data_IF_077888621388
#
_entry.id   IF_077888621388
#
_cell.length_a   1.000
_cell.length_b   1.000
_cell.length_c   1.000
_cell.angle_alpha   90.00
_cell.angle_beta   90.00
_cell.angle_gamma   90.00
#
_symmetry.space_group_name_H-M   'P 1'
#
loop_
_entity.id
_entity.type
_entity.pdbx_description
1 polymer ?
#
# COMPACT_ATOMS: atom_id res chain seq x y z
N UNK A 1 34.89 -42.82 70.13
CA UNK A 1 34.94 -43.95 69.55
C UNK A 1 34.37 -43.92 67.94
N UNK A 2 35.23 -43.15 66.90
CA UNK A 2 34.66 -42.41 65.61
C UNK A 2 33.86 -44.36 64.78
N UNK A 3 32.74 -43.86 64.59
CA UNK A 3 32.30 -45.33 63.67
C UNK A 3 32.40 -44.57 62.42
N UNK A 4 33.14 -45.63 61.90
CA UNK A 4 32.80 -45.23 60.32
C UNK A 4 31.83 -46.49 58.91
N UNK A 5 31.15 -44.86 58.50
CA UNK A 5 30.08 -45.18 57.96
C UNK A 5 30.48 -45.38 56.23
N UNK A 6 30.06 -46.87 56.14
CA UNK A 6 30.69 -47.66 54.55
C UNK A 6 30.40 -46.49 52.93
N UNK A 7 31.26 -46.04 52.12
CA UNK A 7 30.82 -45.71 51.17
C UNK A 7 30.17 -46.82 50.17
N UNK A 8 29.26 -47.87 50.81
CA UNK A 8 28.67 -48.59 49.71
C UNK A 8 27.25 -48.64 49.55
N UNK A 9 26.45 -47.64 50.72
CA UNK A 9 25.14 -47.38 50.74
C UNK A 9 24.53 -46.55 49.59
N UNK A 10 24.91 -45.44 48.59
CA UNK A 10 24.77 -44.92 47.74
C UNK A 10 24.51 -45.05 46.42
N UNK A 11 23.93 -46.13 45.88
CA UNK A 11 23.72 -46.63 44.55
C UNK A 11 22.22 -47.64 44.48
N UNK A 12 21.48 -46.55 45.02
CA UNK A 12 20.23 -47.20 44.15
C UNK A 12 18.84 -46.17 44.65
N UNK A 13 18.51 -44.91 44.01
CA UNK A 13 17.68 -44.16 43.66
C UNK A 13 17.78 -43.57 42.22
N UNK A 14 17.68 -44.30 41.11
CA UNK A 14 17.29 -44.29 39.70
C UNK A 14 15.76 -43.41 39.40
N UNK A 15 15.53 -42.15 39.65
CA UNK A 15 14.45 -41.69 39.64
C UNK A 15 14.51 -41.36 38.05
N UNK A 16 13.43 -42.31 37.21
CA UNK A 16 13.15 -42.09 36.30
C UNK A 16 11.94 -40.97 36.15
N UNK A 17 13.32 -39.63 35.58
CA UNK A 17 12.57 -38.29 34.93
C UNK A 17 11.75 -39.24 33.89
N UNK A 18 10.32 -38.81 33.61
CA UNK A 18 9.65 -39.09 32.15
C UNK A 18 10.73 -38.00 31.34
N UNK A 19 11.54 -37.93 30.20
CA UNK A 19 11.77 -37.39 29.03
C UNK A 19 10.83 -36.77 28.27
N UNK A 20 10.22 -35.86 29.14
CA UNK A 20 9.51 -34.48 28.40
C UNK A 20 10.05 -34.70 26.94
N UNK A 21 10.27 -35.59 25.90
CA UNK A 21 10.12 -35.12 24.40
C UNK A 21 9.73 -33.56 23.92
N UNK A 22 10.36 -32.71 24.12
CA UNK A 22 9.69 -31.45 23.79
C UNK A 22 9.63 -31.63 22.52
N UNK A 23 8.56 -32.06 21.52
CA UNK A 23 8.05 -32.23 20.41
C UNK A 23 8.57 -29.87 20.10
N UNK A 24 9.50 -29.72 19.73
CA UNK A 24 10.09 -28.42 19.15
C UNK A 24 9.02 -28.63 17.50
N UNK A 25 8.30 -27.63 17.87
CA UNK A 25 7.94 -26.84 16.85
C UNK A 25 8.78 -26.00 15.78
N UNK A 26 8.90 -27.04 15.03
CA UNK A 26 10.00 -26.01 13.47
C UNK A 26 9.09 -25.22 13.35
N UNK A 27 9.66 -24.31 13.60
CA UNK A 27 8.75 -22.97 12.61
C UNK A 27 8.73 -23.01 11.54
N UNK A 28 7.43 -23.69 10.86
CA UNK A 28 6.97 -24.42 9.18
C UNK A 28 7.78 -23.13 8.27
N UNK A 29 8.57 -22.99 7.61
CA UNK A 29 8.99 -22.67 7.09
C UNK A 29 7.76 -22.22 5.79
N UNK A 30 7.46 -20.83 5.42
CA UNK A 30 6.23 -20.66 4.42
C UNK A 30 6.83 -21.08 3.18
N UNK A 31 5.69 -21.87 2.91
CA UNK A 31 5.95 -22.16 1.07
C UNK A 31 6.34 -21.04 0.50
N UNK A 32 5.21 -19.83 0.55
CA UNK A 32 5.51 -19.01 0.10
C UNK A 32 5.86 -17.52 0.91
N UNK A 33 6.86 -17.42 0.45
CA UNK A 33 7.42 -15.58 1.48
C UNK A 33 7.16 -14.78 0.08
N UNK A 34 6.25 -13.20 0.33
CA UNK A 34 5.76 -12.70 -0.52
C UNK A 34 6.27 -11.62 -0.20
N UNK A 35 6.46 -10.31 -0.99
CA UNK A 35 6.72 -8.90 -0.77
C UNK A 35 5.51 -8.39 -1.15
N UNK A 36 5.12 -7.39 -0.16
CA UNK A 36 4.02 -6.61 -0.23
C UNK A 36 4.94 -5.12 -0.56
N UNK A 37 4.75 -4.32 -1.10
CA UNK A 37 5.25 -3.05 -0.95
C UNK A 37 3.97 -1.47 -1.29
N UNK A 38 4.78 -0.73 -0.49
CA UNK A 38 3.57 0.71 -0.50
C UNK A 38 4.65 1.67 -0.37
N UNK A 39 3.91 3.51 -0.53
CA UNK A 39 4.36 4.07 -0.62
C UNK A 39 4.02 4.62 0.82
N UNK A 40 3.27 4.16 1.58
CA UNK A 40 2.74 4.83 2.67
C UNK A 40 3.11 4.69 4.08
N UNK A 41 3.49 5.81 4.84
CA UNK A 41 3.44 5.10 6.47
C UNK A 41 2.98 4.08 6.88
N UNK A 42 3.14 3.04 7.76
CA UNK A 42 2.43 2.22 8.84
C UNK A 42 1.23 2.01 9.30
N UNK A 43 0.75 3.95 9.49
CA UNK A 43 -0.23 4.12 10.29
C UNK A 43 -1.45 4.48 9.11
N UNK A 44 -0.98 4.82 8.22
CA UNK A 44 -1.87 4.71 7.36
C UNK A 44 -2.75 3.92 7.18
N UNK A 45 -4.17 3.83 7.75
CA UNK A 45 -5.38 2.77 7.51
C UNK A 45 -5.45 1.90 6.73
N UNK A 46 -4.77 2.22 5.45
CA UNK A 46 -4.62 1.09 3.94
C UNK A 46 -3.06 -0.14 4.73
N UNK A 47 -2.45 0.60 5.41
CA UNK A 47 -0.98 -0.31 6.40
C UNK A 47 -1.68 -1.33 6.98
N UNK A 48 -2.74 -0.47 8.22
CA UNK A 48 -3.29 -1.02 8.85
C UNK A 48 -4.14 -2.17 8.72
N UNK A 49 -5.29 -2.09 7.51
CA UNK A 49 -5.92 -3.12 7.20
C UNK A 49 -5.25 -3.92 6.70
N UNK A 50 -4.07 -3.53 5.71
CA UNK A 50 -2.99 -4.73 5.18
C UNK A 50 -2.82 -5.41 6.43
N UNK A 51 -1.89 -5.22 7.23
CA UNK A 51 -1.23 -6.02 8.59
C UNK A 51 -2.12 -6.78 9.25
N UNK A 52 -4.02 -6.52 9.23
CA UNK A 52 -4.69 -7.71 9.66
C UNK A 52 -5.27 -8.47 8.67
N UNK A 53 -5.34 -7.87 7.43
CA UNK A 53 -5.39 -9.20 6.42
C UNK A 53 -4.11 -10.48 6.23
N UNK A 54 -2.68 -9.99 6.57
CA UNK A 54 -1.61 -10.59 5.87
C UNK A 54 -1.53 -11.50 7.50
N UNK A 55 -1.74 -10.92 8.68
CA UNK A 55 -1.75 -11.86 9.47
C UNK A 55 -3.39 -13.20 9.67
N UNK A 56 -4.19 -12.78 8.89
CA UNK A 56 -5.23 -13.63 8.60
C UNK A 56 -4.87 -14.68 7.77
N UNK A 57 -4.63 -14.09 6.27
CA UNK A 57 -3.53 -14.94 5.40
C UNK A 57 -2.83 -16.21 5.45
N UNK A 58 -1.66 -15.70 7.12
CA UNK A 58 -0.88 -16.77 7.36
C UNK A 58 -1.64 -17.71 8.05
N UNK A 59 -2.55 -17.59 8.95
CA UNK A 59 -3.07 -18.02 9.93
C UNK A 59 -4.32 -19.31 9.01
N UNK A 60 -4.79 -18.40 7.91
CA UNK A 60 -5.95 -19.57 7.42
C UNK A 60 -5.05 -20.26 6.35
N UNK A 61 -3.88 -20.04 6.09
CA UNK A 61 -3.25 -20.95 5.23
C UNK A 61 -2.20 -21.87 6.05
N UNK A 62 -2.43 -22.12 7.22
CA UNK A 62 -1.67 -22.38 8.18
C UNK A 62 0.01 -22.34 8.04
N UNK A 63 0.19 -20.82 7.81
CA UNK A 63 1.18 -20.21 7.60
C UNK A 63 2.30 -21.18 6.44
N UNK A 64 1.39 -21.68 5.17
CA UNK A 64 1.60 -21.92 4.20
C UNK A 64 1.97 -20.59 3.24
N UNK A 65 1.31 -19.35 3.43
CA UNK A 65 1.57 -18.21 2.99
C UNK A 65 1.88 -16.82 4.08
N UNK A 66 2.85 -16.46 3.88
CA UNK A 66 3.78 -15.24 4.87
C UNK A 66 3.82 -14.37 3.70
N UNK A 67 3.15 -13.29 3.55
CA UNK A 67 3.39 -11.95 2.86
C UNK A 67 3.89 -10.60 3.58
N UNK A 68 5.15 -10.24 3.62
CA UNK A 68 5.90 -9.46 4.81
C UNK A 68 5.64 -7.79 3.41
N UNK A 69 5.37 -7.16 4.56
CA UNK A 69 4.94 -5.54 4.29
C UNK A 69 6.21 -4.97 4.42
N UNK A 70 6.41 -4.32 3.58
CA UNK A 70 7.59 -2.86 2.93
C UNK A 70 6.93 -1.73 2.79
N UNK A 71 6.23 -0.80 3.46
CA UNK A 71 5.99 0.80 3.72
C UNK A 71 7.09 1.49 3.05
N UNK A 72 6.38 3.09 3.58
CA UNK A 72 7.69 3.86 3.31
C UNK A 72 8.33 4.00 1.79
N UNK A 73 8.13 3.18 1.00
CA UNK A 73 9.06 3.32 -0.27
C UNK A 73 10.45 2.49 -0.20
N UNK A 74 9.92 1.49 1.09
CA UNK A 74 11.68 0.58 1.33
C UNK A 74 12.13 0.09 0.42
N UNK A 75 11.44 -0.68 -0.89
CA UNK A 75 12.18 -1.45 -1.79
C UNK A 75 12.46 -0.34 -3.06
N UNK A 76 11.86 1.13 -3.40
CA UNK A 76 12.25 2.23 -3.84
C UNK A 76 11.07 3.08 -4.08
N UNK A 77 11.51 3.89 -4.78
CA UNK A 77 10.16 5.03 -5.52
C UNK A 77 9.24 4.29 -6.34
N UNK A 78 7.98 4.45 -6.31
CA UNK A 78 6.79 4.12 -7.19
C UNK A 78 6.83 3.46 -8.69
N UNK A 79 8.13 4.21 -9.29
CA UNK A 79 8.18 3.72 -10.73
C UNK A 79 9.09 2.77 -10.37
N UNK A 80 10.10 2.54 -9.40
CA UNK A 80 10.98 1.52 -9.46
C UNK A 80 10.64 0.24 -9.28
N UNK A 81 9.36 0.23 -8.01
CA UNK A 81 8.40 -0.55 -7.56
C UNK A 81 8.08 -1.41 -8.55
N UNK A 82 7.16 -0.61 -9.24
CA UNK A 82 6.36 -0.65 -10.11
C UNK A 82 7.17 -1.82 -11.47
N UNK A 83 8.27 -1.07 -11.80
CA UNK A 83 9.53 -1.98 -12.66
C UNK A 83 9.16 -3.22 -12.03
N UNK A 84 9.80 -3.55 -10.82
CA UNK A 84 9.73 -4.83 -9.99
C UNK A 84 9.10 -5.45 -9.55
N UNK A 85 7.81 -5.08 -9.94
CA UNK A 85 6.52 -5.72 -9.98
C UNK A 85 6.54 -6.03 -11.05
N UNK A 86 6.42 -6.19 -12.19
CA UNK A 86 6.69 -6.76 -13.47
C UNK A 86 7.90 -8.09 -13.96
N UNK A 87 8.65 -7.55 -12.94
CA UNK A 87 10.20 -8.13 -13.16
C UNK A 87 9.87 -9.77 -12.50
N UNK A 88 9.16 -9.48 -11.10
CA UNK A 88 8.40 -10.49 -10.43
C UNK A 88 9.73 -10.27 -9.23
N UNK A 89 10.28 -8.97 -9.04
CA UNK A 89 11.66 -8.70 -8.04
C UNK A 89 10.44 -8.46 -6.67
N UNK A 90 9.34 -7.96 -6.76
CA UNK A 90 8.10 -7.25 -6.06
C UNK A 90 7.24 -8.35 -6.37
N UNK A 91 6.18 -9.12 -5.33
CA UNK A 91 5.06 -9.87 -5.63
C UNK A 91 3.54 -9.02 -5.72
N UNK A 92 3.82 -8.46 -4.47
CA UNK A 92 2.35 -7.51 -4.31
C UNK A 92 2.82 -5.81 -4.23
N UNK A 93 1.82 -5.17 -4.90
CA UNK A 93 2.02 -3.83 -4.88
C UNK A 93 0.89 -2.94 -4.68
N UNK A 94 0.54 -1.78 -3.95
CA UNK A 94 -0.52 -1.06 -4.02
C UNK A 94 -0.14 0.37 -4.80
N UNK A 95 -0.49 0.62 -5.73
CA UNK A 95 -0.32 1.92 -6.41
C UNK A 95 -1.69 2.64 -6.98
N UNK A 96 -1.78 3.95 -7.07
CA UNK A 96 -2.75 5.02 -7.59
C UNK A 96 -2.79 4.34 -9.13
N UNK A 97 -3.75 4.18 -9.86
CA UNK A 97 -4.18 4.48 -11.38
C UNK A 97 -3.38 5.33 -12.29
N UNK A 98 -3.24 6.31 -11.52
CA UNK A 98 -2.81 7.60 -12.32
C UNK A 98 -1.29 7.58 -12.57
N UNK A 99 -0.19 6.51 -11.50
CA UNK A 99 1.11 6.40 -12.08
C UNK A 99 0.56 5.01 -12.50
N UNK A 100 -0.15 4.34 -12.14
CA UNK A 100 0.22 2.79 -12.64
C UNK A 100 -0.17 3.31 -14.49
N UNK A 101 -0.68 4.34 -15.11
CA UNK A 101 -1.05 4.70 -16.26
C UNK A 101 0.19 4.65 -16.87
N UNK A 102 1.51 5.26 -16.37
CA UNK A 102 2.60 4.85 -17.27
C UNK A 102 3.05 3.54 -17.70
N UNK A 103 1.84 2.58 -17.50
CA UNK A 103 2.35 1.13 -17.44
C UNK A 103 0.81 0.93 -18.89
N UNK A 104 -0.14 1.15 -17.90
CA UNK A 104 -1.32 0.70 -18.46
C UNK A 104 -2.27 2.27 -18.63
N UNK A 105 -2.42 3.08 -19.88
CA UNK A 105 -2.07 4.69 -19.94
C UNK A 105 -3.98 4.63 -19.75
N UNK A 106 -4.65 3.94 -20.29
CA UNK A 106 -6.44 3.26 -19.70
C UNK A 106 -6.56 3.67 -18.13
N UNK A 107 -5.61 3.32 -17.24
CA UNK A 107 -5.79 3.13 -15.45
C UNK A 107 -6.12 4.56 -14.98
N UNK A 108 -5.67 5.55 -16.18
CA UNK A 108 -5.68 7.08 -15.69
C UNK A 108 -7.28 7.56 -15.55
N UNK A 109 -7.92 6.69 -16.25
CA UNK A 109 -9.64 7.11 -16.26
C UNK A 109 -10.49 7.37 -14.95
N UNK A 110 -10.28 6.61 -14.16
CA UNK A 110 -11.01 7.00 -13.08
C UNK A 110 -9.97 7.88 -12.24
N UNK A 111 -9.24 9.00 -12.72
CA UNK A 111 -8.39 10.12 -11.94
C UNK A 111 -8.82 11.23 -12.77
N UNK A 112 -9.55 11.45 -13.72
CA UNK A 112 -10.11 12.88 -14.03
C UNK A 112 -10.31 13.71 -13.55
N UNK A 113 -10.62 14.59 -13.43
CA UNK A 113 -10.67 15.97 -12.19
C UNK A 113 -12.19 16.11 -12.38
N UNK A 114 -12.62 16.37 -10.82
CA UNK A 114 -13.69 16.38 -10.64
C UNK A 114 -14.94 15.35 -11.24
N UNK A 115 -14.57 14.40 -11.93
CA UNK A 115 -15.28 13.24 -12.49
C UNK A 115 -16.57 12.72 -11.19
N UNK A 116 -16.02 12.58 -10.37
CA UNK A 116 -17.06 11.92 -9.33
C UNK A 116 -16.99 13.27 -7.97
N UNK A 117 -18.53 13.23 -7.81
CA UNK A 117 -18.65 14.60 -7.01
C UNK A 117 -18.84 13.99 -5.36
N UNK A 118 -18.84 12.58 -5.31
CA UNK A 118 -19.25 11.76 -3.83
C UNK A 118 -18.86 10.53 -3.87
N UNK A 119 -18.78 9.94 -2.51
CA UNK A 119 -18.47 8.55 -2.58
C UNK A 119 -18.96 7.35 -3.18
N UNK A 120 -20.33 7.88 -2.74
CA UNK A 120 -21.97 6.83 -3.51
C UNK A 120 -21.54 6.75 -4.99
N UNK A 121 -21.08 7.79 -5.75
CA UNK A 121 -20.90 7.57 -6.88
C UNK A 121 -19.57 6.89 -7.30
N UNK A 122 -18.43 7.10 -7.04
CA UNK A 122 -17.19 6.42 -6.56
C UNK A 122 -17.21 4.74 -6.39
N UNK A 123 -17.92 4.71 -5.51
CA UNK A 123 -17.92 3.24 -5.53
C UNK A 123 -19.38 2.39 -6.38
N UNK A 124 -20.21 2.98 -6.70
CA UNK A 124 -21.02 2.12 -7.55
C UNK A 124 -20.34 2.27 -9.10
N UNK A 125 -19.18 2.93 -9.55
CA UNK A 125 -18.66 3.08 -10.77
C UNK A 125 -17.21 2.38 -10.92
N UNK A 126 -16.57 2.21 -9.55
CA UNK A 126 -15.68 1.32 -9.27
C UNK A 126 -15.46 -0.01 -8.95
N UNK A 127 -16.47 0.03 -8.03
CA UNK A 127 -17.47 -2.24 -8.09
C UNK A 127 -18.52 -2.36 -9.38
N UNK A 128 -18.36 -1.54 -10.06
CA UNK A 128 -19.29 -1.55 -11.17
C UNK A 128 -18.42 -1.88 -12.43
N UNK A 129 -18.99 -1.09 -13.49
CA UNK A 129 -18.30 -1.26 -14.93
C UNK A 129 -17.14 -1.13 -15.06
N UNK A 130 -16.64 0.73 -14.55
CA UNK A 130 -15.60 1.14 -14.85
C UNK A 130 -14.38 0.02 -13.82
N UNK A 131 -14.62 -0.26 -12.93
CA UNK A 131 -13.89 -0.77 -12.34
C UNK A 131 -13.74 -2.34 -12.89
N UNK A 132 -14.19 -2.72 -13.36
CA UNK A 132 -14.45 -3.80 -14.17
C UNK A 132 -13.35 -3.75 -15.18
N UNK A 133 -13.60 -2.91 -16.18
CA UNK A 133 -12.84 -2.27 -17.22
C UNK A 133 -11.70 -1.85 -17.23
N UNK A 134 -11.33 -1.25 -16.06
CA UNK A 134 -10.29 -0.98 -15.49
C UNK A 134 -8.95 -2.41 -15.11
N UNK A 135 -9.83 -3.22 -14.58
CA UNK A 135 -8.97 -4.17 -14.10
C UNK A 135 -8.86 -5.26 -15.40
N UNK A 136 -9.95 -5.36 -16.42
CA UNK A 136 -9.68 -5.76 -17.39
C UNK A 136 -8.09 -5.12 -18.13
N UNK A 137 -7.96 -4.09 -18.40
CA UNK A 137 -6.86 -3.24 -18.69
C UNK A 137 -5.40 -3.95 -18.37
N UNK A 138 -5.15 -4.00 -16.84
CA UNK A 138 -4.25 -4.14 -15.66
C UNK A 138 -4.07 -5.62 -16.28
N UNK A 139 -5.23 -6.51 -16.07
CA UNK A 139 -4.94 -7.96 -16.66
C UNK A 139 -4.43 -7.84 -18.04
N UNK A 140 -4.74 -7.27 -19.21
CA UNK A 140 -4.26 -7.36 -20.28
C UNK A 140 -3.07 -6.66 -20.24
N UNK A 141 -2.19 -5.75 -19.72
CA UNK A 141 -1.01 -5.70 -19.64
C UNK A 141 -0.25 -6.35 -18.85
N UNK A 142 -0.67 -7.58 -17.97
CA UNK A 142 0.42 -8.64 -17.90
C UNK A 142 0.60 -8.81 -16.41
N UNK A 143 -0.37 -8.01 -15.60
CA UNK A 143 -1.02 -7.85 -14.15
C UNK A 143 -1.56 -8.70 -14.10
N UNK A 144 -1.47 -8.95 -12.90
CA UNK A 144 -2.99 -9.56 -11.50
C UNK A 144 -3.12 -8.47 -10.63
N UNK A 145 -4.48 -8.23 -10.36
CA UNK A 145 -5.52 -7.40 -9.66
C UNK A 145 -6.18 -7.63 -9.02
N UNK A 146 -6.45 -7.22 -7.29
CA UNK A 146 -7.90 -7.50 -6.49
C UNK A 146 -9.27 -6.96 -7.24
N UNK A 147 -10.19 -8.21 -6.64
CA UNK A 147 -11.33 -7.19 -7.18
C UNK A 147 -12.08 -5.44 -6.85
N UNK A 148 -11.49 -5.00 -5.53
CA UNK A 148 -11.68 -4.33 -4.67
C UNK A 148 -10.60 -3.32 -4.66
N UNK A 149 -10.91 -1.90 -5.22
CA UNK A 149 -10.27 -0.98 -5.29
C UNK A 149 -9.96 -0.13 -3.77
N UNK A 150 -8.82 0.20 -3.17
CA UNK A 150 -8.54 0.72 -1.96
C UNK A 150 -8.97 1.94 -1.86
N UNK A 151 -9.17 2.54 -0.79
CA UNK A 151 -9.94 4.17 -0.82
C UNK A 151 -8.18 5.05 -0.38
N UNK A 152 -7.55 6.38 -1.44
CA UNK A 152 -6.86 6.62 -1.37
C UNK A 152 -7.50 7.86 -0.69
N UNK A 153 -8.63 8.43 -0.95
CA UNK A 153 -9.34 9.33 -0.78
C UNK A 153 -9.66 10.65 -1.96
N UNK A 154 -10.52 11.81 -1.52
CA UNK A 154 -10.57 12.97 -2.40
C UNK A 154 -9.23 13.57 -1.51
N UNK A 155 -8.32 14.12 -3.34
CA UNK A 155 -7.44 14.95 -3.27
C UNK A 155 -7.18 16.62 -2.83
N UNK A 156 -6.73 17.21 -1.59
CA UNK A 156 -6.58 18.15 -1.18
C UNK A 156 -5.18 18.65 -1.61
N UNK A 157 -4.98 20.18 -1.90
CA UNK A 157 -4.25 21.06 -2.26
C UNK A 157 -3.48 21.79 -0.88
N UNK A 158 -2.05 21.55 -0.39
CA UNK A 158 -1.20 22.05 0.60
C UNK A 158 -0.51 23.09 0.05
N UNK A 159 -0.39 24.19 0.70
CA UNK A 159 0.80 24.99 0.21
C UNK A 159 1.47 25.78 1.69
N UNK A 160 2.41 26.26 1.30
CA UNK A 160 3.77 26.77 2.03
C UNK A 160 3.58 28.30 2.21
N UNK A 161 3.05 28.65 0.71
CA UNK A 161 2.79 30.26 0.52
C UNK A 161 1.53 31.13 0.50
N UNK A 162 0.06 30.19 -0.09
CA UNK A 162 -0.67 30.90 0.05
C UNK A 162 -2.11 30.05 0.12
N UNK A 163 -3.24 30.27 1.00
CA UNK A 163 -4.28 29.55 0.37
C UNK A 163 -4.75 29.27 -0.82
N UNK A 164 -5.01 28.55 -1.63
CA UNK A 164 -5.84 28.11 -2.89
C UNK A 164 -7.14 28.14 -2.72
N UNK A 165 -7.97 29.47 -3.11
CA UNK A 165 -9.30 29.28 -2.64
C UNK A 165 -10.18 29.27 -5.05
N UNK A 166 -9.41 29.71 -5.20
CA UNK A 166 -9.77 29.83 -6.71
C UNK A 166 -8.88 29.16 -7.45
N UNK A 167 -9.47 28.54 -8.64
CA UNK A 167 -8.38 27.94 -10.25
C UNK A 167 -7.52 29.29 -10.13
N UNK A 168 -7.67 30.43 -10.43
CA UNK A 168 -6.47 31.32 -10.18
C UNK A 168 -5.60 31.60 -9.30
N UNK A 169 -5.83 31.09 -8.16
CA UNK A 169 -4.51 31.13 -6.81
C UNK A 169 -3.47 30.03 -7.46
N UNK A 170 -3.81 28.97 -8.42
CA UNK A 170 -3.05 27.96 -9.16
C UNK A 170 -1.81 29.36 -10.00
N UNK A 171 -2.03 29.73 -10.68
CA UNK A 171 -1.24 31.04 -11.58
C UNK A 171 0.34 30.69 -11.31
N UNK A 172 1.07 30.16 -11.82
CA UNK A 172 2.53 30.67 -11.31
C UNK A 172 2.76 29.63 -10.04
N UNK A 173 1.75 29.08 -9.59
CA UNK A 173 1.99 27.91 -8.39
C UNK A 173 2.81 26.34 -8.73
N UNK A 174 3.90 26.37 -7.96
CA UNK A 174 5.06 25.44 -8.31
C UNK A 174 4.29 24.06 -7.73
N UNK A 175 3.90 23.26 -7.91
CA UNK A 175 2.88 22.26 -7.18
C UNK A 175 3.97 20.71 -7.79
N UNK A 176 3.82 20.03 -6.68
CA UNK A 176 4.71 18.69 -7.11
C UNK A 176 2.96 17.96 -7.30
N UNK A 177 3.36 17.35 -8.27
CA UNK A 177 2.13 15.70 -8.58
C UNK A 177 2.91 15.18 -9.19
N UNK A 178 2.05 13.30 -8.57
CA UNK A 178 2.82 12.45 -8.91
C UNK A 178 2.83 12.18 -10.56
N UNK A 179 3.91 11.09 -10.71
CA UNK A 179 4.25 10.41 -12.16
C UNK A 179 3.05 10.30 -12.60
N UNK A 180 2.56 11.14 -13.58
CA UNK A 180 1.63 10.58 -14.43
C UNK A 180 1.28 12.13 -15.64
N UNK A 181 1.15 11.74 -16.56
CA UNK A 181 0.94 12.80 -17.77
C UNK A 181 -0.50 13.91 -17.51
N UNK A 182 -1.94 12.67 -16.98
CA UNK A 182 -2.72 13.10 -16.84
C UNK A 182 -2.74 14.74 -15.70
N UNK A 183 -1.93 14.03 -14.60
CA UNK A 183 -1.95 15.17 -13.30
C UNK A 183 -0.98 15.82 -13.91
N UNK A 184 0.18 16.34 -14.44
CA UNK A 184 0.84 17.14 -15.00
C UNK A 184 -0.10 17.91 -16.39
N UNK A 185 -0.83 17.42 -16.69
CA UNK A 185 -2.09 17.71 -17.94
C UNK A 185 -2.65 18.95 -17.12
N UNK A 186 -3.35 18.65 -16.38
CA UNK A 186 -4.63 18.84 -15.09
C UNK A 186 -3.77 20.34 -14.74
N UNK A 187 -2.94 20.31 -13.90
CA UNK A 187 -2.42 21.92 -13.40
C UNK A 187 -1.94 22.49 -14.16
N UNK A 188 -0.80 22.04 -15.52
CA UNK A 188 -0.70 22.94 -16.54
C UNK A 188 -2.20 23.27 -16.89
N UNK A 189 -3.17 23.18 -17.23
CA UNK A 189 -4.71 23.85 -18.04
C UNK A 189 -5.06 24.73 -16.91
N UNK A 190 -4.84 24.44 -15.24
CA UNK A 190 -5.06 25.39 -14.47
C UNK A 190 -3.56 26.86 -14.25
N UNK A 191 -2.87 26.84 -15.15
CA UNK A 191 -1.85 27.64 -14.93
C UNK A 191 -0.88 27.52 -14.33
N UNK A 192 -0.59 26.56 -13.23
CA UNK A 192 0.42 25.72 -12.49
C UNK A 192 1.81 25.51 -13.18
N UNK A 193 2.89 25.57 -11.97
CA UNK A 193 3.89 24.84 -12.99
C UNK A 193 4.21 23.45 -11.52
N UNK A 194 3.48 22.10 -12.62
CA UNK A 194 3.34 21.54 -12.14
C UNK A 194 4.90 20.81 -12.08
N UNK A 195 5.63 20.03 -11.09
CA UNK A 195 6.99 19.40 -11.08
C UNK A 195 6.39 17.67 -11.02
N UNK A 196 7.16 16.97 -11.65
CA UNK A 196 6.22 15.31 -11.43
C UNK A 196 7.60 14.80 -10.90
N UNK A 197 7.21 14.32 -9.40
CA UNK A 197 8.04 13.60 -8.09
C UNK A 197 7.49 12.58 -7.71
N UNK A 198 8.29 11.54 -7.76
CA UNK A 198 7.89 10.01 -6.64
C UNK A 198 7.64 10.65 -5.43
N UNK A 199 6.82 9.89 -4.61
CA UNK A 199 6.12 10.55 -3.42
C UNK A 199 7.21 10.43 -2.02
N UNK A 200 8.10 9.17 -2.22
CA UNK A 200 9.44 9.25 -1.50
C UNK A 200 10.59 10.67 -1.34
N UNK A 201 10.56 11.69 -2.37
CA UNK A 201 10.85 12.65 -2.39
C UNK A 201 9.83 14.24 -2.08
N UNK A 202 8.79 13.98 -1.82
CA UNK A 202 7.50 15.17 -1.45
C UNK A 202 7.51 15.86 -0.51
N UNK A 203 8.17 15.23 0.89
CA UNK A 203 8.33 15.96 2.28
C UNK A 203 9.68 16.95 1.99
N UNK A 204 10.82 16.34 1.33
CA UNK A 204 11.98 16.71 0.81
C UNK A 204 12.17 17.90 0.01
N UNK A 205 11.65 18.13 -0.80
CA UNK A 205 11.22 18.86 -2.01
C UNK A 205 10.20 20.17 -1.60
N UNK A 206 8.99 19.67 -0.52
CA UNK A 206 8.53 20.95 0.02
C UNK A 206 9.42 21.87 1.33
N UNK A 207 10.20 20.50 1.89
CA UNK A 207 11.25 21.43 3.34
C UNK A 207 12.11 22.49 2.78
N UNK A 208 12.71 22.12 1.57
CA UNK A 208 13.42 23.28 0.83
C UNK A 208 13.27 23.80 -0.52
N UNK A 209 11.85 23.79 -0.57
CA UNK A 209 10.60 24.70 -1.51
C UNK A 209 11.17 24.78 -2.52
N UNK A 210 11.84 23.29 -3.25
CA UNK A 210 12.30 22.81 -4.62
C UNK A 210 10.15 23.50 -5.68
N UNK A 211 9.10 22.91 -4.58
CA UNK A 211 7.79 23.28 -4.71
C UNK A 211 7.15 24.10 -3.81
N UNK A 212 6.36 25.25 -4.37
CA UNK A 212 5.24 25.39 -3.41
C UNK A 212 4.42 25.06 -2.23
N UNK A 213 4.12 23.72 -3.42
CA UNK A 213 2.78 22.66 -2.69
C UNK A 213 2.74 21.74 -3.22
N UNK A 214 1.67 20.62 -2.62
CA UNK A 214 2.00 19.75 -3.09
C UNK A 214 -0.11 19.16 -3.06
N UNK A 215 -0.75 18.61 -3.46
CA UNK A 215 -1.70 17.47 -3.46
C UNK A 215 -2.31 16.09 -3.04
N UNK A 216 -2.95 16.11 -2.05
CA UNK A 216 -3.10 14.29 -1.45
C UNK A 216 -4.02 14.42 -0.59
N UNK A 217 -4.67 13.12 -0.26
CA UNK A 217 -5.75 12.80 0.79
C UNK A 217 -5.63 13.40 1.52
N UNK A 218 -6.55 13.74 2.70
CA UNK A 218 -5.98 13.99 4.27
C UNK A 218 -5.41 13.04 4.82
N UNK A 219 -5.35 11.79 5.07
CA UNK A 219 -5.45 10.72 5.33
C UNK A 219 -3.54 10.66 5.01
N UNK A 220 -3.25 10.94 3.70
CA UNK A 220 -1.37 11.48 3.29
C UNK A 220 -1.21 12.46 3.78
N UNK A 221 -1.48 13.07 4.34
CA UNK A 221 -1.15 14.93 4.54
C UNK A 221 -1.32 14.43 6.16
N UNK A 222 -1.98 13.82 6.65
CA UNK A 222 -1.30 13.45 8.43
C UNK A 222 -0.64 12.39 8.48
N UNK A 223 -0.61 11.13 7.84
CA UNK A 223 0.27 9.95 8.14
C UNK A 223 1.65 10.65 7.76
N UNK A 224 1.75 11.24 6.71
CA UNK A 224 3.12 11.68 5.88
C UNK A 224 3.45 12.98 6.68
N UNK A 225 2.96 13.32 7.26
CA UNK A 225 3.21 14.71 8.07
C UNK A 225 3.37 15.53 7.47
N UNK A 226 2.97 15.83 6.07
CA UNK A 226 2.96 16.94 5.67
C UNK A 226 2.69 18.32 5.93
N UNK A 227 1.99 18.56 6.81
CA UNK A 227 1.57 19.74 7.96
C UNK A 227 2.81 20.44 8.44
N UNK A 228 4.00 19.44 8.68
CA UNK A 228 5.37 20.41 8.84
C UNK A 228 5.25 21.33 7.84
N UNK A 229 5.66 20.93 6.90
CA UNK A 229 6.53 21.75 5.84
C UNK A 229 5.03 22.06 5.03
N UNK A 230 3.94 22.82 5.41
CA UNK A 230 2.99 23.32 4.67
C UNK A 230 2.36 23.68 6.10
N UNK A 231 1.78 25.55 4.96
CA UNK A 231 1.18 26.04 6.17
C UNK A 231 -0.69 26.16 6.06
N UNK A 232 -0.84 25.96 4.46
CA UNK A 232 -2.46 25.99 4.03
C UNK A 232 -2.82 24.64 3.85
N UNK A 233 -3.91 24.14 3.68
CA UNK A 233 -4.58 22.85 3.59
C UNK A 233 -6.08 23.55 2.61
N UNK A 234 -6.32 23.31 1.26
CA UNK A 234 -7.58 24.05 0.62
C UNK A 234 -8.51 22.70 -0.07
N UNK A 235 -9.16 22.67 0.94
CA UNK A 235 -10.23 21.36 0.52
C UNK A 235 -10.56 21.50 -0.76
N UNK A 236 -9.86 21.43 -2.41
CA UNK A 236 -10.65 21.31 -3.39
C UNK A 236 -11.35 20.38 -4.23
N UNK A 237 -11.14 18.68 -3.48
CA UNK A 237 -11.98 18.11 -3.82
C UNK A 237 -11.74 17.25 -5.03
N UNK A 238 -10.74 17.88 -6.08
CA UNK A 238 -10.49 18.48 -7.52
C UNK A 238 -10.34 16.75 -7.87
N UNK A 239 -9.82 15.54 -7.39
CA UNK A 239 -9.59 14.74 -7.77
C UNK A 239 -10.03 13.52 -6.76
N UNK A 240 -10.63 12.55 -6.83
CA UNK A 240 -10.61 11.19 -6.46
C UNK A 240 -9.68 9.94 -6.49
N UNK A 241 -8.76 9.16 -5.53
CA UNK A 241 -7.82 8.85 -6.24
C UNK A 241 -7.84 7.31 -5.64
N UNK A 242 -7.90 6.31 -5.93
CA UNK A 242 -7.76 4.99 -5.38
C UNK A 242 -6.72 3.98 -5.30
N UNK A 243 -6.46 3.28 -4.95
CA UNK A 243 -4.95 2.35 -4.73
C UNK A 243 -5.38 0.97 -5.46
N UNK A 244 -5.10 0.55 -6.29
CA UNK A 244 -4.81 -0.79 -7.05
C UNK A 244 -4.07 -1.89 -6.37
N UNK A 245 -4.50 -2.94 -5.54
CA UNK A 245 -3.90 -3.96 -4.75
C UNK A 245 -3.26 -4.42 -6.27
N UNK A 246 -2.14 -4.96 -6.97
CA UNK A 246 -1.77 -5.33 -7.65
C UNK A 246 -0.74 -6.53 -7.52
N UNK A 247 -0.57 -7.46 -8.23
CA UNK A 247 0.18 -9.15 -7.92
C UNK A 247 0.87 -9.28 -9.38
N UNK A 248 1.96 -9.39 -9.33
CA UNK A 248 3.12 -9.80 -10.31
C UNK A 248 2.06 -11.54 -11.09
N UNK A 249 1.85 -11.34 -11.97
CA UNK A 249 1.13 -12.33 -12.45
C UNK A 249 1.80 -14.04 -12.10
N UNK A 250 2.97 -14.42 -12.76
CA UNK A 250 3.88 -15.13 -12.57
C UNK A 250 3.56 -16.16 -11.30
N UNK A 251 4.00 -14.79 -9.92
CA UNK A 251 3.93 -14.98 -8.82
C UNK A 251 2.36 -15.11 -8.07
N UNK A 252 1.54 -14.75 -8.50
CA UNK A 252 -0.17 -14.98 -8.45
C UNK A 252 -0.65 -16.30 -9.05
N UNK A 253 -0.42 -16.45 -10.28
CA UNK A 253 -0.24 -18.13 -10.73
C UNK A 253 0.25 -19.13 -10.46
N UNK A 254 1.83 -18.69 -9.17
CA UNK A 254 2.35 -19.98 -8.98
C UNK A 254 1.42 -20.55 -7.66
N UNK A 255 0.47 -19.47 -6.44
CA UNK A 255 -0.12 -19.98 -5.73
C UNK A 255 -0.95 -21.10 -6.19
N UNK A 256 -1.08 -21.75 -5.43
CA UNK A 256 -2.43 -22.59 -5.77
C UNK A 256 -3.59 -22.18 -5.57
N UNK A 257 -4.58 -22.60 -5.87
CA UNK A 257 -6.40 -21.91 -6.17
C UNK A 257 -6.83 -21.93 -4.73
N UNK A 258 -6.43 -23.10 -3.53
CA UNK A 258 -6.51 -22.67 -2.49
C UNK A 258 -6.53 -21.91 -2.22
N UNK A 259 -4.91 -21.23 -1.68
CA UNK A 259 -4.37 -20.33 -1.41
C UNK A 259 -4.48 -19.15 -2.15
N UNK A 260 -4.75 -18.98 -3.42
CA UNK A 260 -5.13 -17.58 -3.94
C UNK A 260 -6.34 -17.05 -3.84
N UNK A 261 -7.34 -18.67 -3.19
CA UNK A 261 -8.77 -18.07 -2.93
C UNK A 261 -8.48 -17.18 -1.70
N UNK A 262 -7.74 -17.95 -0.76
CA UNK A 262 -7.85 -17.11 0.43
C UNK A 262 -6.95 -15.87 0.40
N UNK A 263 -5.59 -15.51 -0.50
CA UNK A 263 -5.12 -14.40 -0.60
C UNK A 263 -6.26 -13.46 -0.56
N UNK A 264 -7.01 -13.73 -1.83
CA UNK A 264 -7.89 -13.10 -2.41
C UNK A 264 -9.09 -12.51 -1.66
N UNK A 265 -10.04 -13.49 -0.77
CA UNK A 265 -10.71 -13.08 0.09
C UNK A 265 -10.54 -12.16 1.11
N UNK A 266 -8.96 -12.10 1.93
CA UNK A 266 -8.56 -11.15 2.36
C UNK A 266 -8.06 -9.90 2.55
N UNK A 267 -7.53 -9.82 1.54
CA UNK A 267 -7.34 -8.66 0.85
C UNK A 267 -8.64 -7.49 0.37
N UNK A 268 -9.36 -8.56 -0.06
CA UNK A 268 -10.83 -7.65 -0.79
C UNK A 268 -10.72 -7.28 0.55
N UNK A 269 -11.52 -8.09 1.65
CA UNK A 269 -12.51 -7.55 3.10
C UNK A 269 -11.06 -6.60 3.72
N UNK A 270 -10.39 -6.87 3.70
CA UNK A 270 -9.27 -5.65 4.22
C UNK A 270 -9.37 -3.66 3.56
N UNK A 271 -9.51 -3.85 2.32
CA UNK A 271 -9.89 -2.90 1.17
C UNK A 271 -11.25 -2.46 1.77
N UNK A 272 -12.20 -2.88 1.56
CA UNK A 272 -13.64 -2.79 2.34
C UNK A 272 -14.01 -1.98 3.59
N UNK A 273 -13.05 -2.64 4.32
CA UNK A 273 -12.86 -2.05 5.51
C UNK A 273 -12.08 -1.27 6.17
N UNK A 274 -11.21 -0.94 4.77
CA UNK A 274 -10.54 0.63 4.88
C UNK A 274 -10.94 1.43 4.23
N UNK A 275 -11.77 1.69 3.55
CA UNK A 275 -12.63 2.53 2.66
C UNK A 275 -13.85 2.87 3.96
N UNK A 276 -13.91 2.68 5.22
CA UNK A 276 -14.82 2.92 6.81
C UNK A 276 -13.46 3.99 7.01
N UNK A 277 -12.20 3.95 6.94
CA UNK A 277 -11.45 4.17 8.43
C UNK A 277 -10.75 5.80 6.96
N UNK A 278 -10.89 6.19 6.10
CA UNK A 278 -10.18 6.89 5.04
C UNK A 278 -11.58 7.91 4.99
#
# INVERSE_FOLDING_TARGET
PMTNISRRAMLAAAVSAPALVGVGARAQTAEFTYKYANNLPLTHPMNVRAQEAMVKIKAETNGRVDIQIFPNNQLGADTDVLAQLRSGGVEFFTLSPLILSTLVPKAAISGMGFAFPDYATVWKAMDGALGSYMRGQIAAAGLSVMDNIWDNGFRQITSSTRPIATPADLNGFKIRVPVSPLWTSMFKGFGAAPASINFSEVYSALQTRIVDGQENPLAIISTAKLYEVQKYCSLTNHMWDGFWFLANRRAWEKLPEDLRAIVAKNINAAALLEREDV
#
